data_IF_057457387095
#
_entry.id   IF_057457387095
#
_cell.length_a   1.000
_cell.length_b   1.000
_cell.length_c   1.000
_cell.angle_alpha   90.00
_cell.angle_beta   90.00
_cell.angle_gamma   90.00
#
_symmetry.space_group_name_H-M   'P 1'
#
loop_
_entity.id
_entity.type
_entity.pdbx_description
1 polymer ?
#
# COMPACT_ATOMS: atom_id res chain seq x y z
N UNK A 1 18.52 14.16 -10.90
CA UNK A 1 18.48 13.31 -9.67
C UNK A 1 17.02 13.83 -8.90
N UNK A 2 16.35 12.82 -8.68
CA UNK A 2 14.98 12.76 -7.53
C UNK A 2 15.42 12.92 -6.55
N UNK A 3 14.97 14.37 -5.62
CA UNK A 3 15.45 14.28 -4.62
C UNK A 3 14.53 14.16 -3.66
N UNK A 4 14.67 13.29 -2.64
CA UNK A 4 13.55 13.26 -1.59
C UNK A 4 14.18 13.51 -0.40
N UNK A 5 13.44 14.80 0.44
CA UNK A 5 14.28 15.22 1.68
C UNK A 5 14.03 13.69 2.70
N UNK A 6 15.31 13.42 3.07
CA UNK A 6 15.56 12.59 3.99
C UNK A 6 14.97 12.59 4.94
N UNK A 7 13.85 12.06 5.60
CA UNK A 7 13.08 11.12 6.89
C UNK A 7 13.62 10.14 6.62
N UNK A 8 13.45 9.19 8.15
CA UNK A 8 14.20 7.87 8.22
C UNK A 8 13.34 7.17 7.64
N UNK A 9 11.73 7.55 7.71
CA UNK A 9 10.94 6.56 6.91
C UNK A 9 10.62 7.69 5.39
N UNK A 10 9.53 6.63 4.75
CA UNK A 10 9.26 7.37 3.29
C UNK A 10 8.45 6.36 2.81
N UNK A 11 7.21 6.79 3.09
CA UNK A 11 5.96 6.27 2.68
C UNK A 11 5.25 6.57 1.27
N UNK A 12 4.29 5.83 0.59
CA UNK A 12 3.57 6.17 -0.75
C UNK A 12 4.75 6.61 -1.74
N UNK A 13 6.00 6.10 -2.01
CA UNK A 13 6.45 6.29 -3.25
C UNK A 13 5.98 5.53 -4.72
N UNK A 14 5.75 6.25 -5.53
CA UNK A 14 5.57 5.53 -6.93
C UNK A 14 6.55 5.11 -7.79
N UNK A 15 6.64 3.38 -7.84
CA UNK A 15 7.59 2.88 -8.56
C UNK A 15 7.24 2.41 -10.23
N UNK A 16 6.08 2.78 -9.92
CA UNK A 16 5.70 2.53 -11.80
C UNK A 16 4.09 3.18 -12.15
N UNK A 17 4.12 3.35 -13.48
CA UNK A 17 2.84 4.33 -13.88
C UNK A 17 1.38 3.25 -13.26
N UNK A 18 0.11 3.81 -13.05
CA UNK A 18 -0.91 3.24 -12.58
C UNK A 18 -1.23 2.53 -13.68
N UNK A 19 -1.81 0.91 -13.23
CA UNK A 19 -2.16 0.30 -14.43
C UNK A 19 -3.92 0.07 -14.74
N UNK A 20 -3.76 1.09 -14.77
CA UNK A 20 -5.34 1.68 -14.98
C UNK A 20 -5.78 1.32 -16.95
N UNK A 21 -6.85 1.46 -17.37
CA UNK A 21 -7.17 1.65 -18.74
C UNK A 21 -6.08 0.41 -19.50
N UNK A 22 -5.59 1.33 -20.48
CA UNK A 22 -5.18 0.70 -21.62
C UNK A 22 -3.49 0.08 -21.54
N UNK A 23 -3.36 0.76 -19.42
CA UNK A 23 -2.21 -0.25 -19.27
C UNK A 23 -2.58 -1.44 -18.41
N UNK A 24 -3.98 -1.90 -18.04
CA UNK A 24 -4.38 -2.76 -17.40
C UNK A 24 -3.64 -4.41 -18.07
N UNK A 25 -3.48 -5.19 -17.77
CA UNK A 25 -3.21 -6.88 -18.21
C UNK A 25 -1.97 -6.00 -18.52
N UNK A 26 -0.99 -5.09 -18.88
CA UNK A 26 0.71 -5.00 -19.37
C UNK A 26 1.33 -4.77 -18.14
N UNK A 27 2.31 -5.17 -18.87
CA UNK A 27 3.78 -4.76 -18.05
C UNK A 27 3.62 -3.83 -17.53
N UNK A 28 4.28 -3.47 -16.14
CA UNK A 28 4.44 -2.28 -15.39
C UNK A 28 5.31 -1.67 -16.03
N UNK A 29 5.11 0.03 -16.08
CA UNK A 29 5.57 0.96 -17.21
C UNK A 29 6.10 1.86 -16.09
N UNK A 30 7.27 2.38 -16.37
CA UNK A 30 8.69 3.27 -15.65
C UNK A 30 7.63 4.44 -15.49
N UNK A 31 7.30 4.87 -13.91
CA UNK A 31 6.33 5.64 -13.46
C UNK A 31 6.73 7.62 -14.05
N UNK A 32 6.00 8.28 -13.87
CA UNK A 32 6.30 9.91 -14.76
C UNK A 32 6.94 10.43 -13.58
N UNK A 33 8.21 10.93 -14.10
CA UNK A 33 8.90 12.13 -13.11
C UNK A 33 8.51 12.87 -12.67
N UNK A 34 8.42 13.41 -11.37
CA UNK A 34 7.85 14.75 -10.96
C UNK A 34 8.79 15.55 -10.46
N UNK A 35 8.32 17.09 -11.06
CA UNK A 35 9.13 18.10 -10.69
C UNK A 35 9.15 18.26 -9.20
N UNK A 36 10.57 19.30 -8.72
CA UNK A 36 10.72 19.07 -7.13
C UNK A 36 10.48 18.51 -6.32
N UNK A 37 9.90 18.70 -5.28
CA UNK A 37 10.58 17.36 -3.95
C UNK A 37 8.23 16.94 -3.75
N UNK A 38 8.80 16.02 -3.40
CA UNK A 38 7.58 15.19 -3.45
C UNK A 38 7.33 14.60 -1.91
N UNK A 39 6.65 15.12 -0.65
CA UNK A 39 5.77 14.50 -0.10
C UNK A 39 5.62 13.23 0.13
N UNK A 40 6.41 12.66 1.04
CA UNK A 40 5.82 10.97 1.32
C UNK A 40 5.73 10.65 3.20
N UNK A 41 4.65 11.34 3.43
CA UNK A 41 4.35 11.00 4.93
C UNK A 41 3.26 10.15 4.69
N UNK A 42 2.54 9.55 3.79
CA UNK A 42 1.27 9.13 3.82
C UNK A 42 1.36 8.15 2.61
N UNK A 43 0.81 6.95 3.53
CA UNK A 43 0.85 5.19 2.38
C UNK A 43 -0.26 5.24 1.36
N UNK A 44 0.18 5.49 0.28
CA UNK A 44 -0.81 5.17 -1.00
C UNK A 44 -1.82 4.30 -0.75
N UNK A 45 -3.25 3.84 -1.57
CA UNK A 45 -3.66 3.06 -1.38
C UNK A 45 -3.19 1.75 -1.78
N UNK A 46 -3.93 0.52 -1.28
CA UNK A 46 -3.35 -0.73 -1.46
C UNK A 46 -4.39 -1.26 -2.78
N UNK A 47 -3.53 -2.54 -3.22
CA UNK A 47 -4.04 -2.90 -4.15
C UNK A 47 -5.68 -3.66 -4.38
N UNK A 48 -6.83 -3.91 -5.31
CA UNK A 48 -7.62 -4.22 -5.08
C UNK A 48 -7.57 -5.75 -5.05
N UNK A 49 -8.70 -6.42 -3.38
CA UNK A 49 -8.74 -7.44 -3.11
C UNK A 49 -9.87 -7.75 -2.56
N UNK A 50 -10.55 -8.62 -2.86
CA UNK A 50 -11.81 -9.68 -2.22
C UNK A 50 -11.26 -9.86 -1.07
N UNK A 51 -11.82 -8.82 -0.16
CA UNK A 51 -11.78 -9.08 1.12
C UNK A 51 -13.34 -10.57 1.06
N UNK A 52 -12.79 -10.92 2.85
CA UNK A 52 -14.03 -11.93 3.27
C UNK A 52 -15.09 -11.16 3.94
N UNK A 53 -16.37 -11.52 3.89
CA UNK A 53 -17.23 -10.73 4.46
C UNK A 53 -16.97 -10.88 5.99
N UNK A 54 -17.12 -10.08 7.13
CA UNK A 54 -16.34 -10.46 8.45
C UNK A 54 -17.57 -9.65 9.12
N UNK A 55 -18.87 -9.22 8.57
CA UNK A 55 -19.70 -8.02 9.91
C UNK A 55 -20.51 -9.33 10.76
N UNK A 56 -20.51 -10.64 10.39
CA UNK A 56 -20.94 -11.47 11.61
C UNK A 56 -20.22 -12.52 11.60
N UNK A 57 -19.67 -12.48 12.95
CA UNK A 57 -18.61 -13.30 13.79
C UNK A 57 -18.93 -14.80 13.63
N UNK A 58 -20.16 -15.17 13.89
CA UNK A 58 -20.44 -16.73 13.77
C UNK A 58 -20.54 -17.29 12.28
N UNK A 59 -21.01 -16.43 11.14
CA UNK A 59 -20.65 -16.75 9.66
C UNK A 59 -19.24 -17.27 9.49
N UNK A 60 -18.91 -15.80 9.86
CA UNK A 60 -16.73 -15.97 9.43
C UNK A 60 -16.40 -17.31 10.06
N UNK A 61 -16.97 -17.34 11.57
CA UNK A 61 -16.29 -18.63 11.84
C UNK A 61 -16.24 -19.95 11.35
N UNK A 62 -17.49 -19.72 10.80
CA UNK A 62 -17.92 -21.13 10.02
C UNK A 62 -16.55 -21.17 8.48
N UNK A 63 -16.24 -20.02 8.27
CA UNK A 63 -15.05 -19.78 7.09
C UNK A 63 -13.55 -20.03 7.41
N UNK A 64 -13.44 -19.55 8.45
CA UNK A 64 -12.19 -19.44 8.75
C UNK A 64 -12.19 -19.42 10.66
N UNK A 65 -10.86 -19.89 10.95
CA UNK A 65 -10.14 -20.08 12.31
C UNK A 65 -10.61 -18.64 13.61
N UNK A 66 -10.66 -18.91 14.50
CA UNK A 66 -11.01 -17.13 14.98
C UNK A 66 -9.65 -16.60 15.34
N UNK A 67 -8.26 -17.46 15.14
CA UNK A 67 -6.74 -16.55 14.85
C UNK A 67 -6.95 -15.82 13.86
N UNK A 68 -7.51 -16.65 12.71
CA UNK A 68 -7.76 -15.73 11.25
C UNK A 68 -8.46 -14.42 11.31
N UNK A 69 -9.68 -14.68 12.15
CA UNK A 69 -10.54 -14.24 12.02
C UNK A 69 -9.68 -12.21 12.80
N UNK A 70 -9.44 -13.02 13.88
CA UNK A 70 -8.56 -12.02 14.62
C UNK A 70 -8.11 -11.12 13.72
N UNK A 71 -6.81 -11.79 13.52
CA UNK A 71 -5.85 -11.12 12.23
C UNK A 71 -6.47 -10.18 11.12
N UNK A 72 -7.50 -10.40 10.69
CA UNK A 72 -8.13 -10.13 9.49
C UNK A 72 -8.69 -8.73 10.34
N UNK A 73 -9.29 -8.65 11.59
CA UNK A 73 -10.26 -7.27 12.02
C UNK A 73 -9.20 -6.47 12.32
N UNK A 74 -7.84 -6.91 12.80
CA UNK A 74 -6.79 -5.76 12.57
C UNK A 74 -6.11 -5.12 11.46
N UNK A 75 -6.20 -6.08 10.57
CA UNK A 75 -5.72 -5.49 9.29
C UNK A 75 -6.86 -4.89 8.35
N UNK A 76 -7.87 -4.84 8.79
CA UNK A 76 -9.07 -4.11 7.69
C UNK A 76 -9.33 -2.52 7.68
N UNK A 77 -8.82 -2.15 8.58
CA UNK A 77 -8.63 -0.44 8.67
C UNK A 77 -7.62 0.29 7.85
N UNK A 78 -6.44 -1.27 7.67
CA UNK A 78 -5.44 -0.69 6.73
C UNK A 78 -5.48 -0.95 5.01
N UNK A 79 -6.42 -2.20 4.64
CA UNK A 79 -7.11 -2.65 3.51
C UNK A 79 -8.56 -1.79 2.97
N UNK A 80 -9.17 -0.92 4.04
CA UNK A 80 -10.11 0.06 3.21
C UNK A 80 -10.11 0.77 1.72
N UNK A 81 -8.95 1.75 2.21
CA UNK A 81 -8.85 2.25 0.89
C UNK A 81 -7.78 1.67 -0.25
N UNK A 82 -8.66 1.03 -1.10
CA UNK A 82 -7.87 0.32 -2.13
C UNK A 82 -8.47 0.85 -3.74
N UNK A 83 -7.49 1.31 -4.65
CA UNK A 83 -7.41 1.81 -5.87
C UNK A 83 -6.27 0.69 -6.86
N UNK A 84 -6.74 0.66 -8.05
CA UNK A 84 -5.87 0.56 -9.38
C UNK A 84 -4.80 0.57 -9.33
N UNK A 85 -4.81 2.06 -9.24
CA UNK A 85 -3.53 2.93 -8.50
C UNK A 85 -3.18 2.41 -7.17
N UNK A 86 -2.24 1.77 -7.12
CA UNK A 86 -1.80 0.95 -5.98
C UNK A 86 -0.01 0.79 -6.29
N UNK A 87 0.30 1.28 -6.81
CA UNK A 87 2.32 0.65 -7.00
C UNK A 87 3.19 1.50 -6.58
N UNK A 88 3.17 1.59 -5.25
CA UNK A 88 3.66 2.11 -4.59
C UNK A 88 4.47 1.69 -3.70
N UNK A 89 5.51 2.02 -3.26
CA UNK A 89 6.47 1.24 -2.12
C UNK A 89 6.93 2.27 -0.99
N UNK A 90 7.01 1.45 0.34
CA UNK A 90 7.45 2.66 0.93
C UNK A 90 8.83 2.10 1.59
N UNK A 91 9.93 2.79 2.12
CA UNK A 91 11.38 2.83 2.26
C UNK A 91 11.66 3.49 3.78
N UNK A 92 12.19 2.05 4.34
CA UNK A 92 12.06 2.29 5.78
C UNK A 92 13.84 2.17 5.68
N UNK A 93 14.74 3.37 6.00
CA UNK A 93 16.20 3.59 6.11
C UNK A 93 16.65 3.44 7.80
N UNK A 94 17.71 2.91 8.39
CA UNK A 94 18.27 3.41 9.42
C UNK A 94 18.45 4.86 9.60
N UNK A 95 18.30 5.70 11.09
CA UNK A 95 18.87 6.48 10.42
C UNK A 95 20.47 6.66 10.62
N UNK A 96 20.92 7.79 10.38
CA UNK A 96 22.76 7.23 10.42
C UNK A 96 22.87 8.04 11.92
N UNK A 97 22.89 7.47 12.80
CA UNK A 97 23.71 7.47 14.05
C UNK A 97 22.69 8.08 14.91
N UNK A 98 22.70 7.03 16.25
CA UNK A 98 23.45 7.15 17.77
C UNK A 98 23.22 5.73 18.01
N UNK A 99 24.79 5.84 18.38
CA UNK A 99 25.62 4.67 19.08
C UNK A 99 26.28 5.62 20.56
#
# INVERSE_FOLDING_TARGET
MKTIILCPNVTGIPYASPPIGKLRFMPPVTSAHWNGIKSAHITGPVCPQKLPDIKNDTIALQRMTQGRLNVLKRLLPMLQNQSEDCLYLNIYTPAIGEY
#
